data_IF_154354956906
#
_entry.id   IF_154354956906
#
_cell.length_a   1.000
_cell.length_b   1.000
_cell.length_c   1.000
_cell.angle_alpha   90.00
_cell.angle_beta   90.00
_cell.angle_gamma   90.00
#
_symmetry.space_group_name_H-M   'P 1'
#
loop_
_entity.id
_entity.type
_entity.pdbx_description
1 polymer ?
#
# COMPACT_ATOMS: atom_id res chain seq x y z
N UNK A 1 -5.39 -2.66 0.18
CA UNK A 1 -4.47 -1.90 0.24
C UNK A 1 -3.39 -0.98 0.89
N UNK A 2 -2.52 -0.55 0.87
CA UNK A 2 -1.45 0.10 1.63
C UNK A 2 -2.25 1.30 2.51
N UNK A 3 -3.03 1.93 1.68
CA UNK A 3 -3.89 2.87 2.87
C UNK A 3 -4.93 2.19 3.51
N UNK A 4 -5.53 1.50 3.30
CA UNK A 4 -6.49 0.79 4.21
C UNK A 4 -5.40 -0.52 5.33
N UNK A 5 -4.34 -0.63 4.96
CA UNK A 5 -2.95 -1.14 6.24
C UNK A 5 -2.84 -0.03 7.16
N UNK A 6 -2.59 0.81 6.78
CA UNK A 6 -2.40 2.40 7.84
C UNK A 6 -3.45 2.59 8.45
N UNK A 7 -4.85 2.83 7.77
CA UNK A 7 -6.34 2.95 8.72
C UNK A 7 -6.18 1.87 10.03
N UNK A 8 -6.18 0.73 9.29
CA UNK A 8 -6.34 -0.50 9.60
C UNK A 8 -5.36 -0.35 11.52
N UNK A 9 -4.11 0.02 11.13
CA UNK A 9 -3.12 -0.32 12.08
C UNK A 9 -3.78 1.31 13.14
N UNK A 10 -4.12 3.04 12.51
CA UNK A 10 -4.26 3.34 13.48
C UNK A 10 -5.67 2.84 14.23
N UNK A 11 -6.67 2.74 13.60
CA UNK A 11 -8.11 2.11 14.01
C UNK A 11 -8.16 1.55 15.46
N UNK A 12 -6.74 0.71 16.09
CA UNK A 12 -7.01 0.06 17.00
C UNK A 12 -6.43 1.08 18.78
N UNK A 13 -5.84 2.40 18.07
CA UNK A 13 -5.85 3.45 19.19
C UNK A 13 -6.97 4.12 19.16
N UNK A 14 -6.91 4.83 20.64
CA UNK A 14 -8.04 5.57 21.06
C UNK A 14 -8.40 7.23 20.66
N UNK A 15 -8.50 7.66 20.52
CA UNK A 15 -8.69 8.79 19.79
C UNK A 15 -7.65 10.10 20.28
N UNK A 16 -7.40 9.83 21.77
CA UNK A 16 -6.82 10.57 22.21
C UNK A 16 -5.12 10.34 22.08
N UNK A 17 -4.77 9.39 21.26
CA UNK A 17 -3.89 8.65 21.49
C UNK A 17 -3.60 8.31 19.66
N UNK A 18 -4.58 8.79 18.69
CA UNK A 18 -4.09 8.67 17.44
C UNK A 18 -3.10 9.82 16.99
N UNK A 19 -2.83 10.94 16.95
CA UNK A 19 -2.07 12.15 16.65
C UNK A 19 -1.04 11.16 17.38
N UNK A 20 -0.26 11.00 18.32
CA UNK A 20 0.48 10.39 18.84
C UNK A 20 0.81 9.13 18.02
N UNK A 21 0.28 8.11 17.76
CA UNK A 21 0.42 7.29 16.55
C UNK A 21 0.23 7.05 15.38
N UNK A 22 0.20 7.80 14.63
CA UNK A 22 0.52 8.94 13.56
C UNK A 22 1.86 9.01 13.31
N UNK A 23 2.19 9.96 14.73
CA UNK A 23 3.71 10.48 14.61
C UNK A 23 4.85 9.16 14.72
N UNK A 24 4.49 8.45 15.25
CA UNK A 24 5.54 7.30 15.27
C UNK A 24 5.38 6.48 14.27
N UNK A 25 4.11 6.28 13.91
CA UNK A 25 3.86 5.42 12.28
C UNK A 25 4.61 5.61 11.53
N UNK A 26 4.52 7.18 11.22
CA UNK A 26 5.59 8.02 9.82
C UNK A 26 6.96 7.80 10.04
N UNK A 27 7.05 8.01 11.52
CA UNK A 27 8.92 8.06 11.45
C UNK A 27 9.01 6.69 11.19
N UNK A 28 8.82 5.44 11.54
CA UNK A 28 9.25 3.88 11.99
C UNK A 28 8.40 3.45 10.43
N UNK A 29 7.77 3.99 9.36
CA UNK A 29 7.06 3.02 8.61
C UNK A 29 8.38 3.01 7.33
N UNK A 30 8.55 1.62 6.65
CA UNK A 30 9.62 1.59 5.55
C UNK A 30 8.96 1.33 4.59
N UNK A 31 8.04 0.27 4.32
CA UNK A 31 7.19 -0.07 3.43
C UNK A 31 5.74 -1.14 3.53
N UNK A 32 4.51 -0.54 3.09
CA UNK A 32 3.84 -1.81 2.70
C UNK A 32 3.64 -2.49 2.25
N UNK A 33 3.32 -4.01 1.89
CA UNK A 33 3.22 -5.14 1.31
C UNK A 33 1.73 -5.81 1.04
N UNK A 34 0.69 -5.22 0.08
CA UNK A 34 -0.39 -5.81 -0.04
C UNK A 34 -0.20 -7.07 -1.10
N UNK A 35 -0.43 -8.38 -0.64
CA UNK A 35 -0.41 -9.30 -1.73
C UNK A 35 -2.17 -9.82 -1.38
N UNK A 36 -2.40 -10.20 -2.85
CA UNK A 36 -3.42 -11.03 -3.43
C UNK A 36 -3.59 -12.43 -4.23
N UNK A 37 -3.52 -13.53 -3.97
CA UNK A 37 -3.43 -14.58 -4.33
C UNK A 37 -4.58 -15.03 -5.46
N UNK A 38 -3.53 -14.73 -6.62
CA UNK A 38 -4.54 -15.23 -7.89
C UNK A 38 -4.64 -16.31 -8.49
N UNK A 39 -5.94 -16.72 -9.07
CA UNK A 39 -5.52 -18.14 -9.80
C UNK A 39 -4.73 -18.24 -10.95
N UNK A 40 -3.71 -18.82 -11.38
CA UNK A 40 -3.41 -19.21 -12.82
C UNK A 40 -4.29 -19.67 -13.55
N UNK A 41 -3.86 -19.24 -14.91
CA UNK A 41 -5.10 -20.14 -15.99
C UNK A 41 -4.08 -21.36 -16.23
N UNK A 42 -2.80 -21.42 -15.71
CA UNK A 42 -1.98 -22.90 -15.46
C UNK A 42 -2.72 -23.37 -13.86
N UNK A 43 -2.13 -24.56 -13.51
CA UNK A 43 -2.40 -25.28 -11.99
C UNK A 43 -1.31 -24.32 -10.96
N UNK A 44 -2.48 -24.01 -10.08
CA UNK A 44 -1.57 -23.29 -9.13
C UNK A 44 -2.12 -21.77 -8.38
N UNK A 45 -1.54 -20.87 -7.88
CA UNK A 45 -1.85 -19.37 -7.75
C UNK A 45 -0.36 -18.87 -7.93
N UNK A 46 -0.56 -17.20 -8.05
CA UNK A 46 0.41 -16.30 -8.05
C UNK A 46 -0.25 -14.83 -7.59
N UNK A 47 0.95 -14.63 -6.74
CA UNK A 47 0.64 -13.32 -6.41
C UNK A 47 0.92 -11.81 -6.71
N UNK A 48 0.08 -11.36 -6.64
CA UNK A 48 -0.56 -9.86 -6.96
C UNK A 48 -0.12 -8.93 -5.76
N UNK A 49 0.25 -7.81 -6.28
CA UNK A 49 0.79 -7.21 -5.19
C UNK A 49 1.05 -5.73 -5.19
N UNK A 50 0.37 -5.17 -4.08
CA UNK A 50 0.29 -3.63 -3.98
C UNK A 50 1.82 -3.22 -3.19
N UNK A 51 2.64 -1.95 -3.65
CA UNK A 51 3.97 -1.81 -2.79
C UNK A 51 4.02 -0.41 -2.47
N UNK A 52 3.83 0.11 -1.53
CA UNK A 52 4.21 1.14 -0.79
C UNK A 52 5.44 2.18 -0.32
N UNK A 53 6.19 2.38 -0.62
CA UNK A 53 7.83 2.86 0.30
C UNK A 53 7.27 4.09 1.43
N UNK A 54 7.66 4.12 2.22
CA UNK A 54 7.47 5.29 3.30
C UNK A 54 8.47 6.33 2.84
N UNK A 55 8.44 6.88 1.64
CA UNK A 55 8.73 8.42 1.15
C UNK A 55 8.42 9.38 1.88
N UNK A 56 9.09 10.66 2.05
CA UNK A 56 9.05 11.54 2.55
C UNK A 56 7.68 12.39 2.40
N UNK A 57 6.90 12.29 1.21
CA UNK A 57 5.53 12.32 0.57
C UNK A 57 4.49 11.55 1.89
N UNK A 58 4.51 10.23 1.45
CA UNK A 58 3.58 8.81 2.67
C UNK A 58 3.76 9.24 3.60
N UNK A 59 5.23 9.78 4.66
CA UNK A 59 5.24 10.03 6.19
C UNK A 59 4.58 11.41 5.90
N UNK A 60 4.25 12.24 5.54
CA UNK A 60 3.77 13.16 5.93
C UNK A 60 2.13 13.67 5.71
N UNK A 61 1.58 12.59 4.52
CA UNK A 61 0.44 12.29 4.95
C UNK A 61 0.00 11.55 6.06
N UNK A 62 0.61 10.38 6.02
CA UNK A 62 0.38 10.20 7.40
C UNK A 62 0.36 11.03 8.91
N UNK A 63 1.36 11.98 8.92
CA UNK A 63 1.49 12.73 10.15
C UNK A 63 -0.10 14.00 9.87
N UNK A 64 0.07 14.16 8.99
CA UNK A 64 -1.15 14.99 8.53
C UNK A 64 -2.61 14.07 8.90
N UNK A 65 -3.10 12.87 9.05
CA UNK A 65 -4.08 12.67 8.80
C UNK A 65 -4.81 12.11 7.67
N UNK A 66 -4.03 12.43 6.37
CA UNK A 66 -4.44 12.52 5.21
C UNK A 66 -4.74 11.01 4.67
N UNK A 67 -4.97 10.01 4.81
CA UNK A 67 -4.39 8.97 4.51
C UNK A 67 -5.11 8.32 3.17
N UNK A 68 -6.31 9.31 2.82
CA UNK A 68 -7.11 9.09 1.53
C UNK A 68 -5.88 9.67 0.38
N UNK A 69 -5.16 10.17 0.76
CA UNK A 69 -4.09 10.74 -0.37
C UNK A 69 -3.33 10.00 -0.56
N UNK A 70 -3.11 8.72 0.01
CA UNK A 70 -1.92 7.82 0.00
C UNK A 70 -2.09 7.21 -1.05
N UNK A 71 -3.35 6.71 -1.86
CA UNK A 71 -3.70 6.09 -2.89
C UNK A 71 -3.14 7.14 -4.53
N UNK A 72 -3.73 8.41 -4.55
CA UNK A 72 -3.10 8.77 -5.63
C UNK A 72 -1.47 9.26 -5.17
N UNK A 73 -0.53 9.62 -4.66
CA UNK A 73 0.83 8.78 -4.54
C UNK A 73 1.14 8.04 -4.78
N UNK A 74 0.60 6.89 -4.49
CA UNK A 74 0.87 5.43 -5.11
C UNK A 74 0.59 5.04 -6.66
N UNK A 75 -0.01 5.99 -7.35
CA UNK A 75 -0.15 5.77 -8.64
C UNK A 75 1.13 6.42 -9.22
N UNK A 76 1.21 7.98 -9.00
CA UNK A 76 2.21 8.41 -9.59
C UNK A 76 3.99 8.11 -8.81
N UNK A 77 3.76 7.73 -8.04
CA UNK A 77 5.24 7.04 -7.18
C UNK A 77 5.78 5.71 -7.92
N UNK A 78 6.34 6.04 -9.23
CA UNK A 78 6.35 4.34 -9.79
C UNK A 78 7.90 4.34 -9.31
N UNK A 79 8.77 5.50 -9.98
CA UNK A 79 10.45 5.69 -9.84
C UNK A 79 10.81 6.02 -8.45
N UNK A 80 9.51 5.68 -7.25
CA UNK A 80 10.54 5.23 -6.00
C UNK A 80 10.00 3.72 -5.52
N UNK A 81 9.73 3.17 -6.71
CA UNK A 81 9.82 1.58 -6.71
C UNK A 81 8.16 1.06 -5.85
N UNK A 82 7.31 2.10 -6.24
CA UNK A 82 5.74 1.97 -5.78
C UNK A 82 5.08 0.82 -7.01
N UNK A 83 4.25 0.41 -6.75
CA UNK A 83 3.04 0.06 -7.75
C UNK A 83 2.02 -0.72 -7.50
N UNK A 84 0.75 -0.28 -7.75
CA UNK A 84 -0.36 -0.31 -7.24
C UNK A 84 -1.22 -1.71 -7.48
N UNK A 85 -2.27 -2.51 -7.06
CA UNK A 85 -2.45 -3.55 -7.08
C UNK A 85 -3.18 -3.99 -8.76
N UNK A 86 -3.65 -2.63 -9.55
CA UNK A 86 -3.70 -2.88 -10.92
C UNK A 86 -2.87 -2.93 -11.14
N UNK A 87 -2.16 -2.46 -11.28
CA UNK A 87 -0.04 -2.37 -12.26
C UNK A 87 0.05 -3.52 -11.76
N UNK A 88 0.15 -4.67 -10.92
CA UNK A 88 0.74 -5.59 -11.38
C UNK A 88 -0.15 -6.68 -11.68
N UNK A 89 -1.52 -6.07 -11.47
CA UNK A 89 -2.44 -7.54 -12.45
C UNK A 89 -2.54 -7.12 -13.40
N UNK A 90 -2.20 -6.06 -14.00
CA UNK A 90 -1.98 -6.12 -16.06
C UNK A 90 -0.70 -6.29 -16.41
N UNK A 91 0.31 -6.14 -15.28
CA UNK A 91 1.11 -6.87 -15.86
C UNK A 91 1.18 -8.29 -15.93
N UNK A 92 0.63 -9.31 -14.81
CA UNK A 92 0.25 -10.95 -15.39
C UNK A 92 -0.51 -11.13 -16.30
N UNK A 93 -1.82 -10.08 -16.48
CA UNK A 93 -2.30 -10.15 -17.73
C UNK A 93 -1.84 -10.21 -18.97
N UNK A 94 -0.75 -9.51 -18.61
CA UNK A 94 0.24 -9.09 -19.81
C UNK A 94 0.45 -10.31 -20.53
N UNK A 95 1.47 -10.77 -19.33
CA UNK A 95 2.29 -11.91 -20.03
C UNK A 95 1.53 -13.22 -19.65
N UNK A 96 0.00 -13.05 -19.71
CA UNK A 96 -1.05 -14.43 -19.75
C UNK A 96 -0.16 -15.36 -18.69
N UNK A 97 -0.73 -15.09 -17.28
CA UNK A 97 -0.19 -15.77 -16.35
C UNK A 97 -1.80 -15.61 -15.62
N UNK A 98 -2.90 -14.70 -15.73
CA UNK A 98 -4.17 -14.80 -14.78
C UNK A 98 -5.00 -14.43 -16.16
N UNK A 99 -6.18 -14.98 -15.88
CA UNK A 99 -7.25 -14.09 -16.99
C UNK A 99 -6.97 -12.35 -16.71
#
# INVERSE_FOLDING_TARGET
>A
SASSTITRVLDVFFFFQKEQAQTILAGSIRLVMSQQLLKKKCVGRIGCHEVMTGTPAIRNLIREGKVEQIQSTLQTSAKDGMFTMEKCLEGLKQKKLVD
#
